data_IF_102989267573
#
_entry.id   IF_102989267573
#
_cell.length_a   1.000
_cell.length_b   1.000
_cell.length_c   1.000
_cell.angle_alpha   90.00
_cell.angle_beta   90.00
_cell.angle_gamma   90.00
#
_symmetry.space_group_name_H-M   'P 1'
#
loop_
_entity.id
_entity.type
_entity.pdbx_description
1 polymer ?
#
# COMPACT_ATOMS: atom_id res chain seq x y z
N UNK A 1 9.09 -5.04 7.20
CA UNK A 1 8.36 -5.61 7.67
C UNK A 1 7.26 -4.50 8.03
N UNK A 2 5.79 -5.10 7.38
CA UNK A 2 5.27 -3.91 7.21
C UNK A 2 3.62 -4.07 8.13
N UNK A 3 3.39 -5.53 8.35
CA UNK A 3 2.02 -6.25 9.03
C UNK A 3 2.14 -6.89 9.56
N UNK A 4 3.29 -7.20 10.55
CA UNK A 4 3.81 -8.03 11.58
C UNK A 4 3.91 -7.83 12.88
N UNK A 5 3.63 -6.34 12.95
CA UNK A 5 3.79 -5.82 14.58
C UNK A 5 2.93 -4.81 15.37
N UNK A 6 1.49 -4.68 14.72
CA UNK A 6 0.62 -4.22 15.43
C UNK A 6 -0.73 -4.36 15.48
N UNK A 7 -1.24 -4.56 16.69
CA UNK A 7 -2.19 -5.02 17.83
C UNK A 7 -3.32 -3.76 17.62
N UNK A 8 -4.00 -4.30 17.11
CA UNK A 8 -5.50 -3.23 17.06
C UNK A 8 -6.46 -3.84 18.07
N UNK A 9 -6.83 -2.39 18.57
CA UNK A 9 -7.97 -2.81 19.75
C UNK A 9 -9.18 -2.58 19.41
N UNK A 10 -9.57 -1.80 17.85
CA UNK A 10 -10.99 -1.72 17.19
C UNK A 10 -10.75 -2.35 16.07
N UNK A 11 -12.20 -2.10 15.49
CA UNK A 11 -11.70 -2.84 13.97
C UNK A 11 -12.22 -1.42 13.39
N UNK A 12 -11.77 0.02 13.53
CA UNK A 12 -12.13 1.13 12.93
C UNK A 12 -10.20 1.83 12.94
N UNK A 13 -9.60 1.35 13.76
CA UNK A 13 -8.45 1.18 13.62
C UNK A 13 -7.66 0.59 12.42
N UNK A 14 -8.12 -0.83 12.54
CA UNK A 14 -6.97 -1.72 11.59
C UNK A 14 -8.04 -1.65 10.00
N UNK A 15 -8.97 -0.92 10.01
CA UNK A 15 -9.57 -0.58 8.64
C UNK A 15 -8.61 0.91 8.55
N UNK A 16 -8.73 1.54 9.39
CA UNK A 16 -8.07 3.06 8.89
C UNK A 16 -6.62 2.96 8.61
N UNK A 17 -5.33 1.70 9.38
CA UNK A 17 -4.43 1.61 8.88
C UNK A 17 -4.46 0.87 7.64
N UNK A 18 -5.29 -0.47 7.58
CA UNK A 18 -5.09 -0.80 5.96
C UNK A 18 -5.15 -0.05 4.71
N UNK A 19 -6.57 1.19 4.87
CA UNK A 19 -6.72 2.21 4.21
C UNK A 19 -5.41 3.04 3.86
N UNK A 20 -4.64 3.01 4.68
CA UNK A 20 -3.59 4.22 4.47
C UNK A 20 -2.27 3.11 3.95
N UNK A 21 -2.21 1.74 4.62
CA UNK A 21 -1.29 1.23 3.81
C UNK A 21 -1.84 0.97 2.45
N UNK A 22 -2.61 0.91 2.12
CA UNK A 22 -3.24 0.31 0.64
C UNK A 22 -2.50 1.77 -0.24
N UNK A 23 -3.10 2.38 0.55
CA UNK A 23 -2.66 4.12 -0.13
C UNK A 23 -1.45 4.09 -0.37
N UNK A 24 -0.35 3.88 0.36
CA UNK A 24 1.09 4.23 0.16
C UNK A 24 1.87 2.93 -0.64
N UNK A 25 1.22 1.85 -0.94
CA UNK A 25 1.80 1.17 -1.74
C UNK A 25 1.33 1.34 -2.57
N UNK A 26 0.01 1.91 -3.26
CA UNK A 26 -0.04 2.16 -4.93
C UNK A 26 0.55 3.33 -4.75
N UNK A 27 0.66 4.41 -3.98
CA UNK A 27 1.09 5.74 -4.43
C UNK A 27 2.72 6.04 -4.51
N UNK A 28 3.25 5.52 -3.67
CA UNK A 28 4.76 6.15 -2.67
C UNK A 28 5.66 4.70 -3.41
N UNK A 29 4.67 3.14 -3.14
CA UNK A 29 6.11 2.40 -2.64
C UNK A 29 6.38 1.93 -4.33
N UNK A 30 7.47 1.81 -4.62
CA UNK A 30 8.15 1.28 -5.96
C UNK A 30 8.04 -0.25 -5.81
N UNK A 31 8.05 -0.43 -6.42
CA UNK A 31 7.51 -2.37 -7.08
C UNK A 31 9.06 -2.93 -7.86
N UNK A 32 9.36 -3.78 -7.90
CA UNK A 32 10.95 -4.22 -8.52
C UNK A 32 10.10 -5.23 -9.41
N UNK A 33 9.02 -5.93 -9.39
CA UNK A 33 8.11 -6.44 -10.18
C UNK A 33 7.70 -5.81 -10.96
N UNK A 34 7.38 -4.39 -11.01
CA UNK A 34 6.79 -3.46 -12.05
C UNK A 34 8.28 -2.65 -12.50
N UNK A 35 8.80 -2.95 -12.26
CA UNK A 35 10.65 -2.54 -13.16
C UNK A 35 10.82 -1.43 -12.45
N UNK A 36 10.09 -1.29 -10.61
CA UNK A 36 10.51 -0.13 -9.74
C UNK A 36 10.25 1.13 -9.92
N UNK A 37 8.77 0.72 -10.54
CA UNK A 37 7.84 2.34 -10.71
C UNK A 37 6.37 1.47 -9.48
N UNK A 38 5.68 2.66 -9.26
CA UNK A 38 4.61 2.60 -7.96
C UNK A 38 3.36 1.70 -9.11
N UNK A 39 2.57 1.28 -8.32
CA UNK A 39 1.51 0.58 -8.82
C UNK A 39 0.49 1.45 -9.87
N UNK A 40 0.48 2.59 -8.78
CA UNK A 40 -0.18 4.12 -10.02
C UNK A 40 0.58 4.31 -11.09
N UNK A 41 1.74 4.49 -11.18
CA UNK A 41 2.21 4.57 -12.37
C UNK A 41 2.33 3.65 -13.62
N UNK A 42 2.37 2.08 -13.32
CA UNK A 42 2.29 1.33 -13.87
C UNK A 42 0.88 1.42 -14.47
N UNK A 43 -0.32 1.64 -13.99
CA UNK A 43 -1.77 1.85 -14.42
C UNK A 43 -1.72 3.51 -15.15
N UNK A 44 -1.48 3.87 -15.33
CA UNK A 44 -1.23 5.41 -16.04
C UNK A 44 -0.51 4.73 -17.17
N UNK A 45 0.18 3.76 -17.53
CA UNK A 45 1.48 3.42 -18.79
C UNK A 45 0.49 2.58 -19.28
N UNK A 46 -0.67 1.93 -18.85
CA UNK A 46 -1.34 0.84 -19.56
C UNK A 46 -2.71 1.33 -20.00
N UNK A 47 -2.86 2.34 -19.81
CA UNK A 47 -4.11 3.39 -20.71
C UNK A 47 -3.69 4.19 -21.80
#
# INVERSE_FOLDING_TARGET
DWLAHHLFETLDEIQEFAANWLWTYNHDRPNMALGGITPKQKLALAA
#
